data_IF_966451220403
#
_entry.id   IF_966451220403
#
_cell.length_a   1.000
_cell.length_b   1.000
_cell.length_c   1.000
_cell.angle_alpha   90.00
_cell.angle_beta   90.00
_cell.angle_gamma   90.00
#
_symmetry.space_group_name_H-M   'P 1'
#
loop_
_entity.id
_entity.type
_entity.pdbx_description
1 polymer ?
#
# COMPACT_ATOMS: atom_id res chain seq x y z
N UNK A 1 -31.76 -32.72 1.97
CA UNK A 1 -30.70 -31.93 1.51
C UNK A 1 -30.32 -31.15 2.64
N UNK A 2 -29.54 -31.05 3.66
CA UNK A 2 -29.00 -29.93 4.33
C UNK A 2 -29.17 -29.26 4.24
N UNK A 3 -29.78 -27.87 4.58
CA UNK A 3 -29.17 -26.70 4.49
C UNK A 3 -28.18 -26.03 5.63
N UNK A 4 -27.34 -26.80 5.83
CA UNK A 4 -26.80 -25.60 7.08
C UNK A 4 -26.39 -24.81 6.82
N UNK A 5 -26.48 -24.23 8.21
CA UNK A 5 -26.38 -22.57 7.94
C UNK A 5 -25.10 -21.97 7.20
N UNK A 6 -25.54 -20.97 6.52
CA UNK A 6 -24.32 -20.34 5.36
C UNK A 6 -22.75 -20.31 5.57
N UNK A 7 -22.74 -19.73 6.76
CA UNK A 7 -21.79 -19.29 7.90
C UNK A 7 -20.72 -20.49 7.87
N UNK A 8 -21.01 -22.11 8.14
CA UNK A 8 -20.75 -23.16 8.63
C UNK A 8 -20.42 -23.74 6.73
N UNK A 9 -21.20 -23.47 5.90
CA UNK A 9 -20.50 -24.08 4.57
C UNK A 9 -19.73 -23.31 4.00
N UNK A 10 -19.50 -21.62 4.15
CA UNK A 10 -18.39 -20.90 3.79
C UNK A 10 -17.32 -21.21 4.78
N UNK A 11 -17.03 -21.78 5.93
CA UNK A 11 -15.79 -21.67 6.49
C UNK A 11 -15.29 -23.10 6.19
N UNK A 12 -16.13 -24.22 5.83
CA UNK A 12 -15.65 -25.45 4.95
C UNK A 12 -15.14 -25.25 3.91
N UNK A 13 -15.79 -24.50 3.58
CA UNK A 13 -15.81 -24.34 1.83
C UNK A 13 -13.84 -23.59 1.40
N UNK A 14 -13.61 -22.94 2.35
CA UNK A 14 -12.35 -21.95 3.04
C UNK A 14 -11.31 -22.56 3.20
N UNK A 15 -11.53 -23.63 4.19
CA UNK A 15 -10.95 -24.60 5.08
C UNK A 15 -10.44 -25.65 3.87
N UNK A 16 -11.18 -25.60 2.62
CA UNK A 16 -11.22 -27.04 2.12
C UNK A 16 -10.00 -26.35 0.76
N UNK A 17 -10.38 -25.13 -0.15
CA UNK A 17 -9.74 -24.16 -1.10
C UNK A 17 -8.37 -23.79 -0.57
N UNK A 18 -8.10 -23.01 0.95
CA UNK A 18 -7.07 -22.54 1.40
C UNK A 18 -6.51 -23.33 2.34
N UNK A 19 -6.84 -24.41 3.06
CA UNK A 19 -5.92 -24.65 4.05
C UNK A 19 -6.30 -24.23 5.57
N UNK A 20 -6.81 -23.08 5.17
CA UNK A 20 -7.37 -22.57 6.62
C UNK A 20 -8.40 -21.68 6.37
N UNK A 21 -8.91 -21.10 7.92
CA UNK A 21 -10.41 -20.27 7.76
C UNK A 21 -10.00 -18.61 7.79
N UNK A 22 -8.92 -18.32 7.88
CA UNK A 22 -8.58 -16.85 8.14
C UNK A 22 -8.89 -15.91 7.03
N UNK A 23 -9.51 -14.74 7.65
CA UNK A 23 -10.08 -13.72 6.67
C UNK A 23 -9.32 -13.33 5.43
N UNK A 24 -9.39 -13.51 4.23
CA UNK A 24 -8.56 -12.61 3.01
C UNK A 24 -9.10 -11.06 3.66
N UNK A 25 -7.53 -10.75 3.53
CA UNK A 25 -7.62 -9.25 3.93
C UNK A 25 -8.63 -8.69 2.51
N UNK A 26 -9.47 -7.78 2.83
CA UNK A 26 -9.80 -7.08 1.81
C UNK A 26 -9.46 -6.09 1.34
N UNK A 27 -9.21 -6.12 -0.31
CA UNK A 27 -8.69 -5.03 -1.17
C UNK A 27 -9.34 -4.14 -1.05
N UNK A 28 -8.29 -2.79 -0.45
CA UNK A 28 -8.70 -1.74 -0.06
C UNK A 28 -8.86 -0.96 -1.08
N UNK A 29 -8.89 0.56 -1.17
CA UNK A 29 -8.95 1.87 -2.25
C UNK A 29 -7.77 1.43 -3.09
N UNK A 30 -7.26 1.04 -4.33
CA UNK A 30 -6.12 1.38 -5.04
C UNK A 30 -6.24 2.92 -4.54
N UNK A 31 -4.33 2.73 -4.48
CA UNK A 31 -4.05 3.70 -4.25
C UNK A 31 -3.80 4.52 -5.39
N UNK A 32 -3.68 5.84 -5.71
CA UNK A 32 -2.82 6.82 -6.61
C UNK A 32 -1.66 6.81 -7.46
N UNK A 33 -0.82 6.38 -6.62
CA UNK A 33 0.94 6.14 -7.57
C UNK A 33 0.80 4.73 -7.17
N UNK A 34 1.11 4.32 -8.79
CA UNK A 34 1.93 3.12 -8.95
C UNK A 34 3.46 2.80 -8.52
N UNK A 35 3.84 1.34 -8.25
CA UNK A 35 5.05 1.55 -7.18
C UNK A 35 6.55 1.61 -8.19
N UNK A 36 5.98 1.71 -9.62
CA UNK A 36 7.21 2.27 -10.12
C UNK A 36 7.31 4.14 -10.51
N UNK A 37 6.14 4.65 -10.01
CA UNK A 37 6.35 5.97 -9.66
C UNK A 37 6.37 6.19 -8.27
N UNK A 38 6.23 5.67 -7.25
CA UNK A 38 6.50 6.01 -6.05
C UNK A 38 8.30 5.84 -5.86
N UNK A 39 8.76 4.76 -6.57
CA UNK A 39 10.38 4.72 -6.60
C UNK A 39 11.20 6.00 -7.16
N UNK A 40 10.35 6.59 -8.29
CA UNK A 40 11.10 7.33 -9.34
C UNK A 40 10.85 9.30 -7.92
N UNK A 41 9.91 9.56 -7.28
CA UNK A 41 9.94 10.23 -6.28
C UNK A 41 10.86 10.02 -5.20
N UNK A 42 10.68 8.96 -4.81
CA UNK A 42 11.97 8.68 -3.61
C UNK A 42 13.52 8.79 -4.15
N UNK A 43 13.58 8.24 -5.27
CA UNK A 43 14.98 8.73 -5.94
C UNK A 43 15.07 10.16 -6.09
N UNK A 44 14.00 10.75 -6.46
CA UNK A 44 14.21 12.38 -6.91
C UNK A 44 14.38 13.27 -5.75
N UNK A 45 13.97 12.76 -4.67
CA UNK A 45 13.88 13.18 -3.41
C UNK A 45 15.37 12.87 -2.20
N UNK A 46 15.93 11.66 -2.74
CA UNK A 46 17.33 11.40 -2.38
C UNK A 46 18.36 11.72 -2.97
N UNK A 47 18.03 12.39 -4.11
CA UNK A 47 19.38 12.86 -5.08
C UNK A 47 19.58 14.27 -4.39
N UNK A 48 18.22 15.15 -4.01
CA UNK A 48 17.85 16.43 -3.48
C UNK A 48 16.62 16.83 -2.56
N UNK A 49 17.38 16.00 -1.39
CA UNK A 49 16.29 16.07 -0.26
C UNK A 49 15.97 17.62 0.09
N UNK A 50 16.38 18.91 -0.14
CA UNK A 50 16.37 19.72 -0.66
C UNK A 50 15.38 20.61 -1.23
N UNK A 51 14.49 19.80 -2.14
CA UNK A 51 13.96 20.11 -3.21
C UNK A 51 12.72 20.26 -3.25
N UNK A 52 11.91 21.40 -2.74
CA UNK A 52 10.43 21.36 -2.73
C UNK A 52 9.37 20.91 -3.12
N UNK A 53 8.55 19.43 -2.33
CA UNK A 53 7.69 18.97 -2.73
C UNK A 53 6.97 19.40 -3.74
N UNK A 54 6.50 20.41 -4.00
CA UNK A 54 5.65 21.08 -5.07
C UNK A 54 6.12 20.85 -6.10
N UNK A 55 7.65 21.06 -6.25
CA UNK A 55 8.13 20.75 -7.56
C UNK A 55 8.40 19.33 -8.56
N UNK A 56 8.64 18.48 -7.20
CA UNK A 56 8.58 16.93 -7.42
C UNK A 56 7.12 16.93 -7.80
N UNK A 57 6.31 17.33 -7.06
CA UNK A 57 4.75 17.05 -7.69
C UNK A 57 4.35 17.42 -8.73
N UNK A 58 4.88 18.49 -8.97
CA UNK A 58 5.18 18.79 -10.45
C UNK A 58 5.34 18.06 -12.11
N UNK A 59 6.98 17.49 -11.52
CA UNK A 59 7.59 16.51 -12.53
C UNK A 59 7.09 15.57 -12.43
N UNK A 60 6.34 14.97 -11.30
CA UNK A 60 5.74 13.91 -11.57
C UNK A 60 4.60 13.61 -11.78
N UNK A 61 3.90 14.62 -12.02
CA UNK A 61 2.65 14.77 -12.38
C UNK A 61 1.50 13.95 -11.37
N UNK A 62 2.01 14.52 -9.74
CA UNK A 62 1.47 14.31 -9.05
C UNK A 62 0.28 14.96 -7.80
N UNK A 63 -0.37 14.78 -7.01
CA UNK A 63 -0.70 15.68 -6.22
C UNK A 63 0.46 15.71 -4.45
N UNK A 64 0.71 17.11 -4.77
CA UNK A 64 1.72 17.63 -3.26
C UNK A 64 1.29 16.34 -1.78
N UNK A 65 -0.16 16.19 -1.78
CA UNK A 65 -0.78 15.65 -1.11
C UNK A 65 -0.28 13.60 -0.82
N UNK A 66 -0.02 13.33 -1.84
CA UNK A 66 0.32 12.24 -2.74
C UNK A 66 1.84 11.52 -1.76
N UNK A 67 2.72 13.07 -2.35
CA UNK A 67 3.83 13.00 -2.21
C UNK A 67 3.91 12.85 -0.38
N UNK A 68 3.34 13.93 0.10
CA UNK A 68 3.95 14.25 1.67
C UNK A 68 2.68 12.56 2.66
N UNK A 69 2.22 11.61 1.77
CA UNK A 69 1.72 10.59 2.56
C UNK A 69 2.51 9.73 2.12
N UNK A 70 2.92 9.36 1.19
CA UNK A 70 3.87 8.56 0.52
C UNK A 70 5.60 8.82 1.24
N UNK A 71 6.44 9.96 1.11
CA UNK A 71 7.11 10.34 2.66
C UNK A 71 6.64 9.94 3.72
N UNK A 72 5.54 10.13 4.58
CA UNK A 72 5.13 9.98 6.18
C UNK A 72 5.49 8.53 5.96
N UNK A 73 5.02 7.86 4.98
CA UNK A 73 4.58 5.87 5.02
C UNK A 73 6.05 6.01 5.20
N UNK A 74 7.35 6.50 4.20
CA UNK A 74 8.76 5.60 4.20
C UNK A 74 9.71 6.04 5.12
N UNK A 75 9.48 7.58 5.66
CA UNK A 75 10.29 8.08 7.08
C UNK A 75 9.66 7.27 8.25
N UNK A 76 8.42 6.79 8.65
CA UNK A 76 7.59 6.20 9.56
C UNK A 76 8.29 4.83 9.48
N UNK A 77 8.88 4.00 8.26
CA UNK A 77 9.37 3.11 7.95
C UNK A 77 10.86 2.91 8.00
N UNK A 78 11.61 4.43 7.92
CA UNK A 78 12.69 4.51 8.11
C UNK A 78 13.70 5.07 9.61
N UNK A 79 12.59 4.66 10.64
CA UNK A 79 13.44 4.11 11.93
C UNK A 79 14.09 2.91 12.27
N UNK A 80 13.93 2.34 11.06
CA UNK A 80 15.39 0.98 10.28
C UNK A 80 16.54 1.60 9.11
N UNK A 81 17.68 1.99 10.10
CA UNK A 81 18.61 2.34 9.05
C UNK A 81 19.10 3.57 8.10
N UNK A 82 19.55 4.15 9.23
CA UNK A 82 20.80 4.99 9.38
C UNK A 82 21.55 4.44 10.75
N UNK A 83 22.27 3.65 10.68
CA UNK A 83 23.57 2.93 11.24
C UNK A 83 24.13 1.89 10.69
#
# INVERSE_FOLDING_TARGET
MERGCSTVSRIENKFREFGNVTDIPKSGRNRILDDEQKLDILLDIQDNPHKPTRQVAADNDVSKTSILRLLKKTKNTAHIKFI
#
